data_IF_365380230639
#
_entry.id   IF_365380230639
#
_cell.length_a   1.000
_cell.length_b   1.000
_cell.length_c   1.000
_cell.angle_alpha   90.00
_cell.angle_beta   90.00
_cell.angle_gamma   90.00
#
_symmetry.space_group_name_H-M   'P 1'
#
loop_
_entity.id
_entity.type
_entity.pdbx_description
1 polymer ?
#
# COMPACT_ATOMS: atom_id res chain seq x y z
N UNK A 1 39.81 29.10 28.26
CA UNK A 1 38.35 28.87 27.56
C UNK A 1 37.46 28.12 28.33
N UNK A 2 36.75 28.29 28.72
CA UNK A 2 35.85 28.01 29.98
C UNK A 2 35.00 26.62 28.74
N UNK A 3 35.42 25.16 28.74
CA UNK A 3 34.35 24.62 28.25
C UNK A 3 33.08 24.90 28.56
N UNK A 4 32.10 25.82 27.85
CA UNK A 4 31.01 25.73 27.97
C UNK A 4 30.32 24.24 27.83
N UNK A 5 29.59 23.97 29.01
CA UNK A 5 28.91 22.83 29.15
C UNK A 5 27.85 22.15 27.77
N UNK A 6 27.93 21.44 26.98
CA UNK A 6 26.68 21.02 25.68
C UNK A 6 25.62 20.75 26.33
N UNK A 7 24.13 20.49 26.23
CA UNK A 7 23.00 20.19 26.14
C UNK A 7 23.70 18.71 26.53
N UNK A 8 22.63 17.69 27.14
CA UNK A 8 22.43 16.51 27.32
C UNK A 8 21.33 16.08 26.51
N UNK A 9 20.85 14.71 26.32
CA UNK A 9 20.39 14.36 25.04
C UNK A 9 18.70 14.88 25.51
N UNK A 10 18.96 14.82 26.72
CA UNK A 10 17.70 15.04 27.11
C UNK A 10 16.75 16.47 26.71
N UNK A 11 17.82 17.32 26.95
CA UNK A 11 17.39 18.44 26.79
C UNK A 11 17.68 19.12 25.38
N UNK A 12 18.48 18.61 24.68
CA UNK A 12 17.82 18.32 23.36
C UNK A 12 16.89 17.76 22.70
N UNK A 13 16.50 16.82 23.22
CA UNK A 13 14.89 16.29 23.03
C UNK A 13 13.96 16.82 23.49
N UNK A 14 13.71 17.90 24.91
CA UNK A 14 13.30 19.28 24.75
C UNK A 14 13.29 20.36 24.04
N UNK A 15 14.20 20.60 23.43
CA UNK A 15 14.06 22.04 22.59
C UNK A 15 13.47 21.63 21.49
N UNK A 16 14.41 20.34 20.86
CA UNK A 16 13.45 19.66 19.23
C UNK A 16 11.98 19.79 19.56
N UNK A 17 11.54 19.31 20.57
CA UNK A 17 10.31 18.96 20.46
C UNK A 17 9.52 20.50 20.34
N UNK A 18 9.93 21.49 21.31
CA UNK A 18 9.55 22.85 21.57
C UNK A 18 9.66 23.21 20.38
N UNK A 19 10.27 23.38 19.38
CA UNK A 19 10.61 23.72 17.64
C UNK A 19 9.59 23.15 17.42
N UNK A 20 9.44 21.91 16.90
CA UNK A 20 8.25 21.33 16.15
C UNK A 20 6.71 21.97 16.18
N UNK A 21 6.55 21.81 17.57
CA UNK A 21 5.44 22.61 18.27
C UNK A 21 5.17 23.93 17.86
N UNK A 22 6.10 24.70 17.42
CA UNK A 22 5.88 26.41 17.25
C UNK A 22 5.89 27.03 18.85
N UNK A 23 6.63 26.19 20.37
CA UNK A 23 6.51 26.58 21.28
C UNK A 23 8.47 27.41 21.59
N UNK A 24 9.04 27.96 20.83
CA UNK A 24 10.33 28.35 20.87
C UNK A 24 10.01 29.00 22.03
N UNK A 25 9.27 30.15 21.95
CA UNK A 25 8.96 31.37 23.37
C UNK A 25 8.88 30.56 24.53
N UNK A 26 8.30 29.13 24.60
CA UNK A 26 7.96 28.67 26.30
C UNK A 26 8.98 28.00 26.73
N UNK A 27 10.42 27.78 25.78
CA UNK A 27 11.54 27.22 26.10
C UNK A 27 12.14 27.98 27.59
N UNK A 28 12.99 27.84 28.36
CA UNK A 28 13.81 28.40 29.88
C UNK A 28 14.51 29.09 28.94
N UNK A 29 14.69 30.71 29.70
CA UNK A 29 15.62 31.58 28.96
C UNK A 29 17.07 30.84 28.55
N UNK A 30 17.60 30.04 29.88
CA UNK A 30 18.81 29.66 29.60
C UNK A 30 18.74 28.93 28.45
N UNK A 31 18.00 27.84 28.36
CA UNK A 31 18.38 27.05 26.85
C UNK A 31 18.19 27.98 25.08
N UNK A 32 17.55 28.77 25.52
CA UNK A 32 17.50 30.08 24.29
C UNK A 32 18.59 30.94 24.40
N UNK A 33 19.19 31.08 25.40
CA UNK A 33 20.41 31.76 25.31
C UNK A 33 21.97 31.17 24.91
N UNK A 34 21.52 29.42 25.51
CA UNK A 34 22.73 28.64 24.74
C UNK A 34 22.33 28.35 23.92
N UNK A 35 21.24 28.25 22.89
CA UNK A 35 21.37 28.16 21.55
C UNK A 35 21.42 29.24 20.73
N UNK A 36 21.36 30.21 21.29
CA UNK A 36 22.26 31.38 20.30
C UNK A 36 23.26 31.67 20.52
N UNK A 37 24.09 30.99 21.76
CA UNK A 37 25.60 31.02 21.66
C UNK A 37 26.51 29.44 21.37
N UNK A 38 25.54 28.71 21.28
CA UNK A 38 26.35 27.09 20.96
C UNK A 38 25.91 27.06 19.47
N UNK A 39 26.64 26.64 18.46
CA UNK A 39 26.20 26.48 17.29
C UNK A 39 26.51 24.64 17.19
N UNK A 40 26.97 24.24 17.81
CA UNK A 40 26.87 22.88 18.02
C UNK A 40 25.76 22.32 18.86
N UNK A 41 25.35 22.56 19.92
CA UNK A 41 23.85 22.33 19.90
C UNK A 41 22.85 22.59 19.20
N UNK A 42 22.77 23.84 18.68
CA UNK A 42 21.67 24.87 17.98
C UNK A 42 21.75 23.57 16.83
N UNK A 43 22.43 23.12 15.88
CA UNK A 43 22.67 22.12 14.59
C UNK A 43 22.61 20.79 15.05
N UNK A 44 22.35 20.14 16.77
CA UNK A 44 21.79 19.33 16.84
C UNK A 44 20.68 19.20 17.15
N UNK A 45 20.18 19.78 17.75
CA UNK A 45 18.98 20.24 18.18
C UNK A 45 17.48 20.23 16.98
N UNK A 46 18.28 21.10 15.69
CA UNK A 46 17.14 21.27 14.44
C UNK A 46 17.98 19.60 13.94
N UNK A 47 18.73 18.75 13.66
CA UNK A 47 18.82 17.92 13.55
C UNK A 47 17.98 16.63 13.79
N UNK A 48 17.87 16.83 14.90
CA UNK A 48 16.65 15.77 16.10
C UNK A 48 15.23 16.13 15.17
N UNK A 49 15.07 17.85 15.80
CA UNK A 49 13.79 18.21 15.18
C UNK A 49 13.37 17.91 13.65
N UNK A 50 14.03 17.99 12.54
CA UNK A 50 14.05 17.49 11.56
C UNK A 50 13.73 16.14 11.44
N UNK A 51 14.14 15.42 11.98
CA UNK A 51 13.93 13.60 12.23
C UNK A 51 12.55 13.36 12.86
N UNK A 52 12.31 13.93 13.85
CA UNK A 52 10.95 14.17 14.50
C UNK A 52 9.78 14.78 13.44
N UNK A 53 10.10 15.55 13.13
CA UNK A 53 8.85 16.34 11.99
C UNK A 53 8.67 15.16 10.32
N UNK A 54 9.24 14.18 10.28
CA UNK A 54 9.14 13.83 9.73
C UNK A 54 8.39 12.13 9.54
N UNK A 55 8.32 11.71 10.64
CA UNK A 55 7.93 11.25 11.51
C UNK A 55 6.12 11.32 11.97
N UNK A 56 5.98 12.99 12.12
CA UNK A 56 4.67 13.17 12.24
C UNK A 56 4.10 13.44 11.03
N UNK A 57 4.65 13.66 10.40
CA UNK A 57 4.02 14.01 8.81
C UNK A 57 3.57 12.48 8.28
N UNK A 58 4.33 11.66 8.65
CA UNK A 58 3.94 10.09 8.47
C UNK A 58 2.93 9.37 9.12
N UNK A 59 2.94 9.61 10.84
CA UNK A 59 1.60 9.75 11.57
C UNK A 59 0.47 10.16 10.74
N UNK A 60 0.48 11.48 10.48
CA UNK A 60 -0.57 12.08 10.41
C UNK A 60 -1.55 12.35 8.71
N UNK A 61 -0.44 11.51 7.88
CA UNK A 61 -1.19 11.44 7.15
C UNK A 61 -1.79 9.60 7.14
N UNK A 62 -1.61 8.94 7.71
CA UNK A 62 -2.47 7.76 7.68
C UNK A 62 -3.61 7.95 8.86
N UNK A 63 -3.99 9.04 9.78
CA UNK A 63 -4.83 9.05 10.34
C UNK A 63 -5.74 10.25 9.47
N UNK A 64 -5.47 10.87 8.11
CA UNK A 64 -6.39 11.74 7.58
C UNK A 64 -7.38 10.46 6.88
N UNK A 65 -7.05 9.56 6.35
CA UNK A 65 -7.32 7.96 5.25
C UNK A 65 -8.83 7.92 6.05
N UNK A 66 -8.78 7.59 7.62
CA UNK A 66 -10.18 6.51 7.88
C UNK A 66 -11.21 7.59 7.89
N UNK A 67 -11.25 9.04 8.72
CA UNK A 67 -12.44 9.47 9.25
C UNK A 67 -13.54 9.51 7.88
N UNK A 68 -12.69 10.30 6.70
CA UNK A 68 -13.80 10.81 5.35
C UNK A 68 -14.85 9.08 4.78
N UNK A 69 -14.33 8.31 4.79
CA UNK A 69 -14.77 6.87 4.68
C UNK A 69 -16.52 6.63 5.63
N UNK A 70 -15.90 6.98 6.27
CA UNK A 70 -17.10 7.00 7.51
C UNK A 70 -18.32 7.70 7.60
N UNK A 71 -18.20 8.90 6.79
CA UNK A 71 -19.09 9.67 6.56
C UNK A 71 -19.86 9.63 5.41
N UNK A 72 -19.44 8.72 4.34
CA UNK A 72 -19.73 8.44 2.76
C UNK A 72 -20.55 7.11 3.58
N UNK A 73 -20.01 6.21 3.99
CA UNK A 73 -20.49 4.73 4.40
C UNK A 73 -22.36 5.49 5.02
N UNK A 74 -22.23 6.02 6.22
CA UNK A 74 -23.63 6.49 6.78
C UNK A 74 -24.21 7.39 6.45
N UNK A 75 -23.86 8.34 4.83
CA UNK A 75 -24.91 8.39 4.16
C UNK A 75 -25.79 7.77 3.23
N UNK A 76 -24.84 6.50 2.89
CA UNK A 76 -25.75 5.36 2.03
C UNK A 76 -27.11 4.68 2.81
N UNK A 77 -26.41 3.99 4.27
CA UNK A 77 -27.63 3.89 4.55
C UNK A 77 -28.98 4.16 5.08
N UNK A 78 -28.74 5.35 4.84
CA UNK A 78 -30.03 6.34 5.05
C UNK A 78 -30.57 6.30 3.93
N UNK A 79 -30.51 6.68 2.73
CA UNK A 79 -31.07 6.41 1.27
C UNK A 79 -31.66 4.91 1.21
N UNK A 80 -31.09 3.99 1.48
CA UNK A 80 -31.27 2.51 1.18
C UNK A 80 -32.60 2.30 2.48
N UNK A 81 -32.55 2.94 3.78
CA UNK A 81 -33.65 2.11 4.73
C UNK A 81 -35.30 2.96 3.68
N UNK A 82 -35.18 4.06 3.15
CA UNK A 82 -36.33 4.76 2.22
C UNK A 82 -36.50 3.92 1.25
N UNK A 83 -35.85 3.71 0.81
CA UNK A 83 -36.25 2.67 -0.42
C UNK A 83 -37.00 1.20 -0.14
N UNK A 84 -36.01 0.67 0.91
CA UNK A 84 -36.85 -0.29 1.72
C UNK A 84 -38.48 -0.55 2.15
N UNK A 85 -38.32 0.99 3.03
CA UNK A 85 -39.29 0.88 3.67
C UNK A 85 -40.72 1.70 2.38
N UNK A 86 -40.47 2.09 0.95
CA UNK A 86 -41.21 2.57 0.59
C UNK A 86 -41.54 0.98 -0.77
N UNK A 87 -40.61 0.49 -1.04
CA UNK A 87 -41.35 -0.94 -1.29
C UNK A 87 -42.14 -2.13 -0.32
N UNK A 88 -41.34 -1.81 0.77
CA UNK A 88 -42.70 -2.25 1.50
C UNK A 88 -44.33 -2.19 1.82
N UNK A 89 -44.33 -0.66 1.62
CA UNK A 89 -45.22 0.05 1.55
C UNK A 89 -46.38 -0.04 0.38
N UNK A 90 -45.47 -0.44 -0.81
CA UNK A 90 -46.15 -1.01 -2.13
C UNK A 90 -46.56 -2.36 -2.41
N UNK A 91 -45.79 -2.96 -1.53
CA UNK A 91 -46.15 -4.29 -1.43
C UNK A 91 -47.23 -5.26 -0.72
N UNK A 92 -47.17 -4.26 0.60
CA UNK A 92 -48.65 -4.74 1.35
C UNK A 92 -49.54 -3.45 1.69
N UNK A 93 -49.54 -2.82 0.77
CA UNK A 93 -51.10 -1.95 0.20
C UNK A 93 -51.85 -2.78 -0.77
N UNK A 94 -52.77 -3.40 0.10
CA UNK A 94 -54.12 -4.43 -0.15
C UNK A 94 -55.29 -4.01 -0.95
N UNK A 95 -54.90 -2.67 -1.93
CA UNK A 95 -55.57 -1.77 -2.37
C UNK A 95 -55.70 -2.79 -4.10
N UNK A 96 -55.16 -3.53 -4.33
CA UNK A 96 -55.18 -3.60 -5.66
C UNK A 96 -55.23 -4.86 -6.26
N UNK A 97 -56.02 -5.60 -5.49
CA UNK A 97 -56.71 -7.26 -5.68
C UNK A 97 -58.53 -6.74 -5.94
N UNK A 98 -58.37 -6.11 -7.15
CA UNK A 98 -59.51 -6.36 -8.46
C UNK A 98 -58.91 -6.07 -9.65
N UNK A 99 -59.45 -7.24 -10.63
CA UNK A 99 -60.12 -7.25 -11.85
C UNK A 99 -59.04 -7.86 -13.11
N UNK A 100 -59.05 -9.05 -13.55
CA UNK A 100 -59.15 -9.69 -14.54
C UNK A 100 -57.94 -10.13 -14.97
N UNK A 101 -58.07 -12.03 -14.68
CA UNK A 101 -58.45 -12.81 -16.21
C UNK A 101 -58.70 -12.59 -17.31
N UNK A 102 -57.58 -12.57 -18.34
CA UNK A 102 -58.18 -12.39 -19.71
C UNK A 102 -56.41 -13.34 -20.27
N UNK A 103 -56.77 -14.63 -20.49
CA UNK A 103 -56.29 -15.48 -21.81
C UNK A 103 -56.25 -15.08 -23.03
N UNK A 104 -55.15 -15.77 -23.54
CA UNK A 104 -54.49 -16.40 -24.46
C UNK A 104 -54.67 -15.14 -26.09
N UNK A 105 -53.02 -15.22 -25.98
CA UNK A 105 -52.74 -15.51 -27.51
C UNK A 105 -51.15 -15.27 -27.28
N UNK A 106 -50.59 -16.63 -28.63
CA UNK A 106 -49.41 -16.48 -28.98
C UNK A 106 -49.27 -15.32 -29.97
N UNK A 107 -47.92 -14.84 -29.89
CA UNK A 107 -47.64 -14.87 -31.40
C UNK A 107 -46.32 -14.64 -31.33
N UNK A 108 -45.37 -15.66 -32.08
CA UNK A 108 -44.21 -15.35 -32.76
C UNK A 108 -43.89 -14.24 -33.28
N UNK A 109 -42.76 -13.74 -32.88
CA UNK A 109 -41.69 -12.91 -33.67
C UNK A 109 -40.31 -13.21 -33.33
N UNK A 110 -39.44 -13.89 -34.19
CA UNK A 110 -38.50 -13.87 -34.62
C UNK A 110 -38.16 -12.55 -35.47
N UNK A 111 -37.21 -11.61 -34.79
CA UNK A 111 -36.14 -11.18 -35.56
C UNK A 111 -34.96 -10.35 -35.16
N UNK A 112 -33.78 -10.35 -35.49
CA UNK A 112 -32.54 -9.49 -35.97
C UNK A 112 -31.60 -9.22 -34.82
N UNK A 113 -30.50 -9.73 -34.21
CA UNK A 113 -29.35 -9.19 -34.82
C UNK A 113 -29.02 -7.85 -35.06
N UNK A 114 -27.69 -7.83 -34.41
CA UNK A 114 -27.21 -6.14 -35.15
C UNK A 114 -26.98 -5.06 -34.15
N UNK A 115 -26.26 -5.26 -33.13
CA UNK A 115 -25.09 -4.00 -33.44
C UNK A 115 -24.35 -4.18 -31.75
N UNK A 116 -23.25 -4.70 -31.58
CA UNK A 116 -22.44 -4.37 -30.51
C UNK A 116 -21.58 -3.29 -30.80
N UNK A 117 -21.88 -1.78 -30.36
CA UNK A 117 -21.17 -0.71 -30.67
C UNK A 117 -20.33 -0.13 -29.61
N UNK A 118 -19.06 -0.60 -30.22
CA UNK A 118 -17.62 -0.14 -29.71
C UNK A 118 -17.91 0.92 -29.13
N UNK A 119 -17.69 0.95 -27.54
CA UNK A 119 -17.04 2.07 -27.25
C UNK A 119 -15.81 2.13 -26.48
N UNK A 120 -14.58 2.96 -27.60
CA UNK A 120 -13.14 3.32 -27.39
C UNK A 120 -12.87 2.98 -25.97
N UNK A 121 -12.04 2.58 -26.06
CA UNK A 121 -10.36 2.70 -27.02
C UNK A 121 -9.82 3.66 -26.74
N UNK A 122 -9.61 3.80 -25.47
CA UNK A 122 -8.58 5.13 -25.33
C UNK A 122 -7.78 4.75 -24.11
N UNK A 123 -6.62 4.49 -24.23
CA UNK A 123 -5.36 4.41 -22.96
C UNK A 123 -4.79 3.16 -23.15
N UNK A 124 -4.46 2.52 -24.53
CA UNK A 124 -3.28 1.63 -24.70
C UNK A 124 -1.96 2.46 -25.58
N UNK A 125 -1.69 3.34 -25.13
CA UNK A 125 -0.40 3.93 -25.44
C UNK A 125 0.66 4.66 -24.60
N UNK A 126 1.45 3.48 -23.84
CA UNK A 126 2.75 3.14 -23.37
C UNK A 126 3.08 1.27 -22.47
N UNK A 127 3.82 1.12 -23.43
CA UNK A 127 4.63 -0.05 -22.86
C UNK A 127 4.80 -0.79 -23.51
N UNK A 128 5.62 -0.27 -25.08
CA UNK A 128 5.95 -1.61 -26.25
C UNK A 128 7.22 -1.26 -25.25
N UNK A 129 7.84 -1.97 -24.28
CA UNK A 129 8.99 -2.23 -23.55
C UNK A 129 10.51 -3.02 -24.71
N UNK A 130 10.61 -2.40 -25.25
CA UNK A 130 11.72 -3.52 -26.07
C UNK A 130 12.28 -4.47 -25.59
N UNK A 131 12.40 -5.83 -25.48
CA UNK A 131 12.58 -6.85 -25.21
C UNK A 131 14.13 -7.19 -25.85
N UNK A 132 15.23 -6.75 -24.71
CA UNK A 132 16.23 -6.35 -25.17
C UNK A 132 16.94 -7.95 -24.76
N UNK A 133 17.60 -8.73 -25.78
CA UNK A 133 18.01 -10.26 -25.79
C UNK A 133 18.75 -9.73 -24.80
N UNK A 134 19.07 -10.59 -23.94
CA UNK A 134 20.36 -10.11 -22.38
C UNK A 134 21.55 -10.98 -23.42
N UNK A 135 22.92 -10.75 -22.86
CA UNK A 135 24.20 -11.23 -24.06
C UNK A 135 24.75 -12.15 -22.85
N UNK A 136 25.24 -13.17 -23.04
CA UNK A 136 25.79 -14.53 -21.99
C UNK A 136 26.72 -14.16 -21.00
N UNK A 137 27.50 -12.93 -20.91
CA UNK A 137 27.85 -12.83 -20.35
C UNK A 137 27.46 -11.87 -18.76
N UNK A 138 26.33 -11.53 -19.02
CA UNK A 138 25.17 -10.61 -18.08
C UNK A 138 24.55 -11.69 -17.24
N UNK A 139 24.97 -12.74 -17.31
CA UNK A 139 24.36 -14.10 -16.43
C UNK A 139 24.77 -14.28 -14.89
N UNK A 140 26.09 -13.41 -14.93
CA UNK A 140 26.66 -13.62 -13.63
C UNK A 140 26.35 -12.39 -12.89
N UNK A 141 26.39 -11.32 -13.50
CA UNK A 141 25.86 -9.62 -13.31
C UNK A 141 23.90 -10.01 -12.75
N UNK A 142 23.82 -11.37 -12.79
CA UNK A 142 22.29 -11.11 -12.32
C UNK A 142 21.89 -11.68 -10.85
N UNK A 143 23.09 -11.91 -10.58
CA UNK A 143 22.57 -12.31 -9.04
C UNK A 143 23.63 -11.55 -7.89
N UNK A 144 24.00 -10.10 -8.25
CA UNK A 144 24.25 -9.26 -7.85
C UNK A 144 23.53 -8.81 -6.59
N UNK A 145 23.60 -8.77 -5.39
CA UNK A 145 22.57 -8.52 -4.23
C UNK A 145 22.30 -6.71 -4.23
N UNK A 146 21.17 -6.68 -4.15
CA UNK A 146 20.97 -5.20 -3.71
C UNK A 146 20.77 -4.38 -2.28
N UNK A 147 22.03 -3.47 -2.25
CA UNK A 147 22.40 -3.37 -0.54
C UNK A 147 20.91 -2.61 -0.18
N UNK A 148 19.71 -1.98 -0.27
CA UNK A 148 18.91 -1.50 -0.17
C UNK A 148 17.41 -2.68 0.19
N UNK A 149 17.66 -3.51 -0.81
CA UNK A 149 16.89 -4.54 -0.37
C UNK A 149 16.97 -5.89 0.43
N UNK A 150 18.62 -5.66 0.33
CA UNK A 150 19.11 -6.73 1.54
C UNK A 150 18.94 -6.19 2.89
N UNK A 151 19.12 -5.08 3.11
CA UNK A 151 18.65 -4.66 4.52
C UNK A 151 17.03 -4.67 4.81
N UNK A 152 16.12 -4.58 3.89
CA UNK A 152 14.84 -4.65 4.16
C UNK A 152 14.81 -6.11 4.24
N UNK A 153 15.11 -6.91 3.59
CA UNK A 153 14.88 -8.19 3.55
C UNK A 153 15.25 -8.63 5.12
N UNK A 154 16.63 -8.44 5.38
CA UNK A 154 16.77 -9.06 7.07
C UNK A 154 15.65 -8.21 8.01
N UNK A 155 15.40 -6.77 7.74
CA UNK A 155 14.69 -6.10 8.56
C UNK A 155 13.30 -7.05 8.96
N UNK A 156 12.92 -7.73 7.87
CA UNK A 156 12.00 -8.11 7.96
C UNK A 156 11.57 -9.83 7.69
N UNK A 157 13.09 -10.64 7.84
CA UNK A 157 13.10 -11.75 8.15
C UNK A 157 12.32 -13.00 9.27
N UNK A 158 12.47 -11.96 10.23
CA UNK A 158 11.65 -12.14 11.10
C UNK A 158 11.05 -11.81 12.03
N UNK A 159 10.29 -10.76 11.16
CA UNK A 159 9.18 -9.42 11.57
C UNK A 159 7.62 -9.65 11.06
N UNK A 160 6.94 -10.49 11.42
CA UNK A 160 5.48 -10.47 11.06
C UNK A 160 4.95 -9.12 11.74
N UNK A 161 4.63 -8.32 10.40
CA UNK A 161 4.33 -7.24 10.90
C UNK A 161 2.89 -7.04 10.55
N UNK A 162 2.31 -7.38 10.97
CA UNK A 162 0.35 -7.54 10.83
C UNK A 162 -0.32 -8.63 11.26
N UNK A 163 -1.20 -8.23 12.19
CA UNK A 163 -2.23 -9.45 12.54
C UNK A 163 -3.05 -10.00 12.39
N UNK A 164 -3.15 -9.36 10.58
CA UNK A 164 -4.17 -10.22 10.14
C UNK A 164 -3.51 -10.99 8.51
N UNK A 165 -2.65 -10.98 8.31
CA UNK A 165 -1.35 -11.41 7.16
C UNK A 165 -0.24 -12.19 7.41
N UNK A 166 -0.52 -13.93 7.94
CA UNK A 166 0.18 -15.12 7.87
C UNK A 166 1.05 -15.44 6.72
N UNK A 167 2.13 -14.93 6.54
CA UNK A 167 2.91 -15.51 5.23
C UNK A 167 3.33 -17.42 5.40
N UNK A 168 3.28 -17.88 4.97
CA UNK A 168 3.80 -19.33 4.24
C UNK A 168 4.86 -19.59 3.80
N UNK A 169 5.18 -18.59 2.59
CA UNK A 169 5.84 -18.77 1.66
C UNK A 169 7.22 -18.53 2.59
N UNK A 170 8.73 -19.53 2.00
CA UNK A 170 9.86 -18.85 2.87
C UNK A 170 10.24 -17.86 1.89
N UNK A 171 11.40 -17.30 3.05
CA UNK A 171 11.94 -15.70 2.44
C UNK A 171 12.54 -15.79 1.13
N UNK A 172 13.56 -17.34 1.07
CA UNK A 172 14.01 -17.64 -0.17
C UNK A 172 13.44 -18.96 -0.84
N UNK A 173 13.11 -18.10 -2.13
CA UNK A 173 12.64 -19.17 -3.11
C UNK A 173 13.43 -19.23 -4.16
N UNK A 174 13.42 -20.86 -4.70
CA UNK A 174 14.38 -21.45 -6.14
C UNK A 174 12.95 -21.41 -6.95
N UNK A 175 12.79 -20.74 -8.01
CA UNK A 175 12.30 -20.72 -9.16
C UNK A 175 13.02 -21.65 -10.62
N UNK A 176 12.22 -22.66 -11.18
CA UNK A 176 10.71 -22.48 -11.10
C UNK A 176 10.23 -23.64 -9.98
N UNK A 177 11.12 -24.36 -9.32
CA UNK A 177 10.38 -25.10 -8.38
C UNK A 177 9.30 -25.00 -7.50
N UNK A 178 8.75 -23.49 -7.27
CA UNK A 178 7.75 -23.09 -6.78
C UNK A 178 6.81 -21.95 -7.93
N UNK A 179 5.79 -21.96 -8.13
CA UNK A 179 5.33 -21.02 -8.93
C UNK A 179 4.16 -20.04 -8.44
N UNK A 180 3.85 -20.04 -6.73
CA UNK A 180 3.35 -19.46 -6.09
C UNK A 180 3.78 -18.85 -5.10
N UNK A 181 3.70 -17.69 -4.82
CA UNK A 181 3.47 -17.11 -3.42
C UNK A 181 2.21 -17.34 -2.62
N UNK A 182 2.16 -17.91 -1.36
CA UNK A 182 1.16 -17.99 -0.76
C UNK A 182 1.86 -17.63 1.17
N UNK A 183 0.43 -16.90 1.14
CA UNK A 183 0.29 -16.14 2.85
C UNK A 183 -1.39 -16.67 3.32
N UNK A 184 -1.66 -16.47 4.40
CA UNK A 184 -3.07 -16.59 4.87
C UNK A 184 -3.78 -15.31 5.03
N UNK A 185 -4.74 -14.42 4.07
CA UNK A 185 -5.03 -13.36 4.68
C UNK A 185 -6.84 -13.70 5.06
N UNK A 186 -6.99 -13.60 6.02
CA UNK A 186 -8.37 -13.94 6.73
C UNK A 186 -9.54 -12.91 6.87
N UNK A 187 -9.09 -12.23 6.13
CA UNK A 187 -10.01 -11.01 6.23
C UNK A 187 -10.30 -10.62 4.77
N UNK A 188 -10.10 -10.99 3.86
CA UNK A 188 -9.65 -10.50 2.29
C UNK A 188 -9.58 -9.20 2.14
N UNK A 189 -8.35 -8.99 2.97
CA UNK A 189 -7.56 -7.24 2.50
C UNK A 189 -7.13 -6.95 1.04
N UNK A 190 -7.77 -6.07 0.79
CA UNK A 190 -6.60 -6.11 -1.07
C UNK A 190 -5.46 -5.77 -0.21
N UNK A 191 -4.23 -6.13 -0.94
CA UNK A 191 -3.33 -6.48 -1.07
C UNK A 191 -2.55 -6.34 -2.59
N UNK A 192 -1.36 -5.51 -2.56
CA UNK A 192 -0.64 -5.10 -3.96
C UNK A 192 1.38 -6.26 -3.25
N UNK A 193 1.34 -7.23 -4.58
CA UNK A 193 2.74 -7.62 -4.14
C UNK A 193 3.34 -7.12 -6.00
N UNK A 194 4.42 -6.65 -5.26
CA UNK A 194 5.21 -6.17 -5.97
C UNK A 194 6.66 -6.41 -6.27
N UNK A 195 6.96 -7.04 -7.49
CA UNK A 195 8.21 -7.74 -8.24
C UNK A 195 9.33 -6.86 -8.60
N UNK A 196 10.48 -7.02 -8.26
CA UNK A 196 11.52 -6.56 -8.37
C UNK A 196 12.62 -7.26 -8.96
N UNK A 197 13.76 -6.25 -10.04
CA UNK A 197 14.73 -6.72 -10.54
C UNK A 197 15.90 -6.71 -9.35
N UNK A 198 17.09 -7.42 -9.31
CA UNK A 198 18.53 -7.19 -8.39
C UNK A 198 18.78 -5.57 -8.67
N UNK A 199 18.54 -4.94 -9.39
CA UNK A 199 18.47 -3.35 -9.57
C UNK A 199 17.98 -2.58 -8.83
N UNK A 200 16.57 -2.97 -8.34
CA UNK A 200 15.54 -2.12 -7.66
C UNK A 200 14.40 -1.44 -8.69
N UNK A 201 14.47 -2.21 -9.71
CA UNK A 201 13.91 -1.84 -11.10
C UNK A 201 12.74 -2.78 -11.09
N UNK A 202 11.20 -1.71 -10.63
CA UNK A 202 9.53 -2.90 -10.46
C UNK A 202 9.70 -3.61 -11.85
N UNK A 203 9.88 -4.50 -12.12
CA UNK A 203 9.23 -5.70 -12.95
C UNK A 203 7.65 -6.01 -13.62
N UNK A 204 7.36 -6.16 -11.82
CA UNK A 204 5.81 -6.28 -12.58
C UNK A 204 5.00 -6.25 -11.31
N UNK A 205 3.33 -5.95 -10.99
CA UNK A 205 2.99 -5.56 -9.92
C UNK A 205 1.42 -6.40 -10.16
N UNK A 206 1.24 -6.68 -9.04
CA UNK A 206 -0.65 -7.96 -8.85
C UNK A 206 -1.08 -6.78 -7.71
N UNK A 207 -2.46 -6.97 -8.16
CA UNK A 207 -3.31 -6.73 -6.70
C UNK A 207 -4.35 -7.55 -6.35
N UNK A 208 -4.14 -8.18 -5.47
CA UNK A 208 -4.96 -9.60 -5.03
C UNK A 208 -5.40 -9.31 -3.69
N UNK A 209 -7.13 -9.77 -3.31
CA UNK A 209 -7.72 -10.28 -1.68
C UNK A 209 -7.49 -11.65 -1.48
N UNK A 210 -6.74 -12.23 -2.34
CA UNK A 210 -6.43 -13.64 -2.22
C UNK A 210 -5.64 -14.02 -1.09
N UNK A 211 -5.29 -15.97 -1.24
CA UNK A 211 -4.11 -16.08 -0.31
C UNK A 211 -3.23 -16.42 -1.19
N UNK A 212 -2.59 -16.05 -1.78
CA UNK A 212 -1.42 -15.90 -2.78
C UNK A 212 -1.37 -15.04 -3.97
N UNK A 213 -0.16 -15.29 -4.95
CA UNK A 213 -0.22 -14.20 -6.02
C UNK A 213 1.05 -15.73 -7.04
N UNK A 214 0.42 -15.03 -8.32
CA UNK A 214 1.44 -16.63 -9.15
C UNK A 214 2.65 -15.60 -9.09
N UNK A 215 3.79 -16.40 -9.35
CA UNK A 215 5.24 -15.73 -9.61
C UNK A 215 5.57 -15.69 -11.17
N UNK A 216 5.79 -14.59 -11.81
CA UNK A 216 5.87 -14.19 -13.08
C UNK A 216 6.72 -14.74 -13.88
N UNK A 217 7.21 -15.11 -15.17
CA UNK A 217 8.23 -15.72 -15.32
C UNK A 217 9.32 -14.79 -15.29
N UNK A 218 10.03 -15.20 -14.97
CA UNK A 218 11.72 -14.63 -14.59
C UNK A 218 12.40 -15.00 -15.62
N UNK A 219 13.35 -14.53 -16.27
CA UNK A 219 14.94 -15.02 -16.57
C UNK A 219 15.54 -15.69 -15.57
N UNK A 220 16.99 -16.16 -15.50
CA UNK A 220 17.42 -16.92 -14.30
C UNK A 220 18.22 -15.48 -13.87
N UNK A 221 18.40 -15.50 -12.39
CA UNK A 221 18.89 -14.23 -11.85
C UNK A 221 18.52 -14.09 -10.63
N UNK A 222 18.31 -12.90 -9.60
CA UNK A 222 17.86 -12.41 -8.65
C UNK A 222 16.42 -11.73 -8.89
N UNK A 223 15.77 -12.08 -7.63
CA UNK A 223 14.50 -11.15 -7.90
C UNK A 223 14.15 -10.77 -6.34
N UNK A 224 13.70 -9.55 -6.41
CA UNK A 224 12.89 -9.58 -4.83
C UNK A 224 11.07 -9.27 -4.91
N UNK A 225 10.75 -9.31 -4.15
CA UNK A 225 9.18 -9.50 -3.71
C UNK A 225 9.04 -8.01 -2.86
N UNK A 226 7.79 -7.63 -2.58
CA UNK A 226 6.83 -7.20 -1.75
C UNK A 226 5.87 -7.48 -1.48
N UNK A 227 5.23 -7.52 -0.50
CA UNK A 227 4.16 -7.46 -0.26
C UNK A 227 3.11 -6.11 0.81
N UNK A 228 2.50 -5.55 0.66
CA UNK A 228 1.78 -4.42 0.59
C UNK A 228 0.57 -3.77 0.74
N UNK A 229 0.04 -3.83 1.84
CA UNK A 229 -1.46 -3.53 2.20
C UNK A 229 -1.67 -2.35 1.45
N UNK A 230 -3.14 -1.93 1.42
CA UNK A 230 -4.10 -0.56 0.40
C UNK A 230 -3.72 0.96 1.75
N UNK A 231 -2.35 0.58 2.64
CA UNK A 231 -2.68 2.29 3.38
C UNK A 231 -0.72 1.69 3.29
N UNK A 232 -0.42 1.35 2.42
CA UNK A 232 1.14 1.30 1.88
C UNK A 232 1.94 0.96 2.92
N UNK A 233 1.42 -0.17 3.98
CA UNK A 233 1.91 -0.64 5.08
C UNK A 233 3.21 -2.00 4.39
N UNK A 234 4.61 -2.21 4.55
CA UNK A 234 4.98 -3.27 4.07
C UNK A 234 4.54 -4.24 5.14
N UNK A 235 4.23 -5.18 4.29
CA UNK A 235 3.92 -6.45 5.47
C UNK A 235 5.30 -7.27 5.33
N UNK A 236 5.73 -7.86 4.13
CA UNK A 236 6.69 -8.88 3.90
C UNK A 236 7.43 -8.18 3.05
N UNK A 237 8.96 -8.82 3.08
CA UNK A 237 10.14 -8.78 1.68
C UNK A 237 10.56 -10.29 2.16
N UNK A 238 10.88 -10.85 0.64
CA UNK A 238 11.37 -12.21 0.29
C UNK A 238 12.14 -11.91 -1.31
N UNK A 239 12.88 -12.52 -1.06
CA UNK A 239 13.73 -13.05 -2.51
C UNK A 239 13.40 -14.56 -3.40
N UNK A 240 13.42 -14.54 -4.45
CA UNK A 240 13.60 -15.29 -5.42
C UNK A 240 14.36 -15.41 -6.37
N UNK A 241 15.65 -16.75 -6.39
CA UNK A 241 16.53 -17.24 -6.98
C UNK A 241 16.02 -17.72 -8.70
N UNK A 242 16.06 -17.26 -9.82
CA UNK A 242 16.14 -17.76 -10.81
C UNK A 242 16.83 -19.00 -11.37
N UNK A 243 16.50 -20.46 -11.32
CA UNK A 243 17.76 -21.84 -11.34
C UNK A 243 18.53 -21.17 -13.08
N UNK A 244 19.36 -21.50 -13.34
CA UNK A 244 20.07 -21.77 -14.41
C UNK A 244 19.66 -22.86 -15.23
#
# INVERSE_FOLDING_TARGET
>A
MNEKAHFSEEEVAICSDAINEGKYQGLPETFRNHLAECDQCASEVLLVADIAFDFSLSANQNARGSKKRWFFIASITSVAAILIFAFLIFVYNPWNNSINEIALIQDTTSVKNIKENQINKEIDTISKTNQIIPNENQQMAAFIEDEQFEKLYESFKESYRGSSIEITTKGVLTYPQIDSLKWNNKYHEKLVVEFYTNKGVLYSNETTDGNGCRIPKFSSGLYYWKLINMDYELLYVGKIKGNI
#
